data_IF_607737521945
#
_entry.id   IF_607737521945
#
_cell.length_a   1.000
_cell.length_b   1.000
_cell.length_c   1.000
_cell.angle_alpha   90.00
_cell.angle_beta   90.00
_cell.angle_gamma   90.00
#
_symmetry.space_group_name_H-M   'P 1'
#
loop_
_entity.id
_entity.type
_entity.pdbx_description
1 polymer ?
#
# COMPACT_ATOMS: atom_id res chain seq x y z
N UNK A 1 7.25 -15.32 -14.81
CA UNK A 1 7.98 -16.16 -14.32
C UNK A 1 9.65 -16.10 -14.43
N UNK A 2 10.12 -16.18 -13.08
CA UNK A 2 11.69 -16.42 -12.75
C UNK A 2 12.31 -17.15 -13.91
N UNK A 3 13.63 -16.46 -14.14
CA UNK A 3 14.24 -17.58 -15.37
C UNK A 3 14.88 -18.70 -14.34
N UNK A 4 14.98 -19.86 -15.54
CA UNK A 4 15.43 -21.13 -15.36
C UNK A 4 16.86 -21.44 -14.41
N UNK A 5 17.39 -20.56 -14.57
CA UNK A 5 18.38 -20.32 -13.60
C UNK A 5 18.48 -20.03 -11.65
N UNK A 6 17.56 -19.15 -11.90
CA UNK A 6 17.01 -18.60 -10.83
C UNK A 6 16.26 -19.73 -10.30
N UNK A 7 15.09 -20.30 -10.64
CA UNK A 7 14.77 -21.76 -9.83
C UNK A 7 15.62 -22.56 -9.43
N UNK A 8 17.01 -22.96 -10.12
CA UNK A 8 17.42 -23.96 -9.90
C UNK A 8 18.63 -23.69 -8.90
N UNK A 9 19.01 -22.70 -8.53
CA UNK A 9 19.61 -21.57 -7.28
C UNK A 9 18.51 -22.23 -6.63
N UNK A 10 17.46 -21.76 -6.74
CA UNK A 10 16.23 -21.59 -5.33
C UNK A 10 16.19 -22.99 -5.04
N UNK A 11 16.74 -24.38 -5.80
CA UNK A 11 16.46 -25.95 -5.53
C UNK A 11 17.88 -26.03 -4.61
N UNK A 12 19.06 -25.34 -4.86
CA UNK A 12 20.28 -25.72 -3.91
C UNK A 12 19.91 -25.31 -2.52
N UNK A 13 19.38 -23.83 -2.56
CA UNK A 13 19.97 -22.76 -1.43
C UNK A 13 18.24 -24.00 -0.33
N UNK A 14 17.16 -24.12 -0.99
CA UNK A 14 15.75 -24.30 -0.53
C UNK A 14 16.95 -26.38 0.35
N UNK A 15 17.29 -27.20 -0.61
CA UNK A 15 18.40 -28.57 -0.09
C UNK A 15 19.45 -27.79 1.39
N UNK A 16 19.83 -26.96 1.20
CA UNK A 16 21.17 -26.27 1.55
C UNK A 16 20.35 -26.03 3.55
N UNK A 17 19.46 -25.45 3.07
CA UNK A 17 18.57 -24.88 4.48
C UNK A 17 17.74 -26.10 5.11
N UNK A 18 16.75 -26.93 4.25
CA UNK A 18 15.75 -27.73 4.59
C UNK A 18 16.28 -29.10 4.73
N UNK A 19 17.27 -29.36 3.65
CA UNK A 19 17.77 -30.70 3.80
C UNK A 19 16.92 -31.90 2.91
N UNK A 20 16.20 -30.92 2.24
CA UNK A 20 14.83 -31.51 1.15
C UNK A 20 15.25 -31.23 -0.17
N UNK A 21 14.92 -32.09 -1.04
CA UNK A 21 14.80 -31.87 -2.44
C UNK A 21 13.44 -31.73 -3.19
N UNK A 22 13.22 -30.99 -3.93
CA UNK A 22 12.08 -30.13 -4.27
C UNK A 22 11.89 -30.36 -6.28
N UNK A 23 10.47 -30.65 -6.70
CA UNK A 23 10.73 -30.70 -7.81
C UNK A 23 10.53 -29.31 -8.49
N UNK A 24 10.70 -29.64 -9.86
CA UNK A 24 11.27 -28.15 -10.79
C UNK A 24 9.68 -27.27 -11.11
N UNK A 25 8.56 -27.83 -10.38
CA UNK A 25 7.46 -27.23 -10.60
C UNK A 25 7.17 -26.43 -8.69
N UNK A 26 7.84 -27.53 -7.64
CA UNK A 26 7.26 -26.56 -6.66
C UNK A 26 8.16 -25.59 -6.65
N UNK A 27 9.75 -25.96 -6.86
CA UNK A 27 10.99 -24.72 -7.20
C UNK A 27 9.85 -23.42 -7.80
N UNK A 28 9.81 -23.59 -8.84
CA UNK A 28 9.24 -22.64 -9.74
C UNK A 28 8.48 -21.59 -8.87
N UNK A 29 6.84 -22.48 -8.43
CA UNK A 29 5.91 -22.01 -7.60
C UNK A 29 6.80 -20.95 -6.47
N UNK A 30 7.39 -21.93 -5.74
CA UNK A 30 7.42 -21.22 -4.38
C UNK A 30 8.49 -19.97 -4.74
N UNK A 31 9.68 -19.96 -5.74
CA UNK A 31 10.88 -18.80 -5.88
C UNK A 31 9.84 -17.80 -6.44
N UNK A 32 8.41 -18.03 -7.80
CA UNK A 32 8.38 -16.94 -7.69
C UNK A 32 7.29 -16.41 -6.99
N UNK A 33 6.57 -16.69 -5.74
CA UNK A 33 5.56 -17.14 -4.64
C UNK A 33 6.05 -15.48 -3.73
N UNK A 34 7.78 -16.05 -3.45
CA UNK A 34 8.70 -15.67 -2.34
C UNK A 34 9.01 -13.93 -3.16
N UNK A 35 9.48 -14.04 -4.64
CA UNK A 35 9.69 -12.88 -5.49
C UNK A 35 8.17 -11.78 -5.41
N UNK A 36 7.44 -12.42 -5.73
CA UNK A 36 6.09 -11.46 -6.19
C UNK A 36 5.71 -10.54 -4.46
N UNK A 37 5.98 -11.92 -3.30
CA UNK A 37 5.68 -11.30 -1.80
C UNK A 37 6.61 -10.00 -1.58
N UNK A 38 8.19 -10.22 -1.80
CA UNK A 38 8.58 -8.97 -1.42
C UNK A 38 8.53 -8.20 -2.46
N UNK A 39 7.96 -7.91 -3.73
CA UNK A 39 7.62 -6.82 -4.82
C UNK A 39 6.58 -6.33 -4.02
N UNK A 40 5.59 -6.63 -3.24
CA UNK A 40 4.27 -6.28 -2.49
C UNK A 40 4.67 -5.65 -1.37
N UNK A 41 5.47 -5.84 -0.74
CA UNK A 41 6.22 -5.22 0.62
C UNK A 41 6.91 -4.14 0.49
N UNK A 42 8.08 -4.32 -1.02
CA UNK A 42 9.45 -3.20 -0.12
C UNK A 42 8.97 -2.43 -1.82
N UNK A 43 8.51 -2.87 -2.57
CA UNK A 43 7.82 -1.98 -4.03
C UNK A 43 6.55 -1.78 -3.62
N UNK A 44 5.86 -1.41 -3.12
CA UNK A 44 4.39 -0.60 -2.99
C UNK A 44 4.05 -0.36 -4.28
N UNK A 45 3.33 -0.53 -5.93
CA UNK A 45 3.14 -0.11 -6.60
C UNK A 45 3.08 1.56 -6.48
N UNK A 46 3.69 2.66 -7.08
CA UNK A 46 3.35 3.73 -7.18
C UNK A 46 2.04 3.80 -7.42
N UNK A 47 1.29 4.47 -7.09
CA UNK A 47 -0.27 4.70 -7.80
C UNK A 47 -0.15 5.31 -8.83
N UNK A 48 -1.24 4.73 -9.97
CA UNK A 48 -1.38 4.92 -10.97
C UNK A 48 -1.35 6.72 -11.24
N UNK A 49 -1.20 7.84 -12.18
CA UNK A 49 -1.46 8.73 -11.97
C UNK A 49 -3.10 9.09 -11.67
N UNK A 50 -4.21 8.09 -12.33
CA UNK A 50 -5.14 8.22 -11.82
C UNK A 50 -5.67 8.38 -10.21
N UNK A 51 -5.33 6.78 -9.74
CA UNK A 51 -5.22 6.58 -8.53
C UNK A 51 -4.59 7.48 -7.57
N UNK A 52 -3.34 8.48 -8.06
CA UNK A 52 -3.04 9.33 -6.85
C UNK A 52 -4.03 10.96 -7.50
N UNK A 53 -4.60 10.89 -8.46
CA UNK A 53 -4.98 12.09 -8.88
C UNK A 53 -6.55 11.87 -7.64
N UNK A 54 -7.24 10.42 -7.78
CA UNK A 54 -8.53 10.09 -7.14
C UNK A 54 -8.37 10.48 -5.25
N UNK A 55 -7.09 10.20 -5.10
CA UNK A 55 -6.38 10.21 -3.60
C UNK A 55 -6.62 11.28 -3.43
N UNK A 56 -5.76 12.72 -4.50
CA UNK A 56 -5.71 14.49 -4.26
C UNK A 56 -7.10 15.16 -3.91
N UNK A 57 -8.22 14.51 -5.33
CA UNK A 57 -9.31 15.06 -5.26
C UNK A 57 -9.74 14.75 -4.09
N UNK A 58 -9.82 13.70 -3.33
CA UNK A 58 -10.92 13.27 -1.80
C UNK A 58 -9.76 13.54 -0.56
N UNK A 59 -8.41 14.28 -0.95
CA UNK A 59 -8.29 14.90 0.37
C UNK A 59 -8.10 16.49 0.06
N UNK A 60 -8.54 17.19 -1.05
CA UNK A 60 -8.84 18.72 -1.64
C UNK A 60 -10.54 18.85 -0.07
N UNK A 61 -11.62 17.76 -1.13
CA UNK A 61 -12.85 17.52 -0.78
C UNK A 61 -12.72 17.53 0.69
N UNK A 62 -11.88 16.93 1.52
CA UNK A 62 -12.08 16.54 2.84
C UNK A 62 -11.72 17.70 3.88
N UNK A 63 -10.58 18.47 3.31
CA UNK A 63 -10.02 19.51 3.41
C UNK A 63 -10.51 20.86 3.84
N UNK A 64 -11.67 21.14 2.76
CA UNK A 64 -12.53 22.07 2.12
C UNK A 64 -13.73 21.84 3.62
N UNK A 65 -13.81 20.67 3.16
CA UNK A 65 -15.47 20.52 4.77
C UNK A 65 -14.88 20.51 5.85
N UNK A 66 -13.50 20.22 6.32
CA UNK A 66 -13.10 20.56 7.83
C UNK A 66 -12.93 22.28 8.12
N UNK A 67 -12.82 23.13 6.74
CA UNK A 67 -12.42 24.35 6.92
C UNK A 67 -13.64 25.09 7.13
N UNK A 68 -14.78 24.19 6.32
CA UNK A 68 -15.51 25.16 6.10
C UNK A 68 -16.84 24.89 7.50
N UNK A 69 -16.56 23.60 8.49
CA UNK A 69 -16.63 23.23 9.46
C UNK A 69 -16.11 23.72 11.06
N UNK A 70 -15.25 24.28 10.74
CA UNK A 70 -14.08 25.24 11.28
C UNK A 70 -14.93 26.89 11.52
N UNK A 71 -15.17 27.00 10.29
CA UNK A 71 -15.64 28.58 9.99
C UNK A 71 -17.02 28.75 10.65
N UNK A 72 -17.75 27.76 10.88
CA UNK A 72 -19.75 27.53 11.31
C UNK A 72 -19.40 27.73 12.73
N UNK A 73 -18.13 26.70 13.10
CA UNK A 73 -18.43 27.01 14.56
C UNK A 73 -17.83 27.92 15.20
N UNK A 74 -16.85 28.58 14.67
CA UNK A 74 -16.56 29.83 15.02
C UNK A 74 -17.19 31.00 15.02
N UNK A 75 -18.37 31.50 13.25
CA UNK A 75 -18.85 32.02 13.57
C UNK A 75 -20.66 31.60 14.61
N UNK A 76 -20.59 30.45 15.20
CA UNK A 76 -21.72 30.36 16.05
C UNK A 76 -20.88 30.83 16.87
N UNK A 77 -20.09 30.50 17.90
CA UNK A 77 -19.60 30.99 18.89
C UNK A 77 -19.67 32.47 18.95
N UNK A 78 -19.27 33.42 17.94
CA UNK A 78 -19.51 34.94 17.89
C UNK A 78 -20.92 35.45 18.78
N UNK A 79 -22.00 34.54 17.77
CA UNK A 79 -23.65 34.86 18.25
C UNK A 79 -24.01 35.10 19.52
N UNK A 80 -23.37 33.50 20.16
CA UNK A 80 -24.04 33.34 21.17
C UNK A 80 -23.71 34.13 22.41
N UNK A 81 -22.72 35.12 22.27
CA UNK A 81 -22.46 35.72 23.10
C UNK A 81 -22.50 37.66 23.18
N UNK A 82 -23.46 37.60 22.13
CA UNK A 82 -24.45 39.03 21.75
C UNK A 82 -25.30 38.79 22.35
N UNK A 83 -26.32 37.81 22.76
CA UNK A 83 -27.76 38.02 23.30
C UNK A 83 -27.75 37.28 24.85
N UNK A 84 -26.77 37.73 25.37
CA UNK A 84 -26.83 37.58 27.13
C UNK A 84 -26.81 38.31 27.81
N UNK A 85 -26.58 39.70 26.96
CA UNK A 85 -26.54 41.49 27.49
C UNK A 85 -28.15 41.95 27.08
#
# INVERSE_FOLDING_TARGET
>A
MLPKEATEEFKVLYKKHYGQDISDEEASRRANNLVNLYKVVYSPAEPSEEQARKVSEAYEILFEEVLKQRELKNSNLGRNNEKEE
#
